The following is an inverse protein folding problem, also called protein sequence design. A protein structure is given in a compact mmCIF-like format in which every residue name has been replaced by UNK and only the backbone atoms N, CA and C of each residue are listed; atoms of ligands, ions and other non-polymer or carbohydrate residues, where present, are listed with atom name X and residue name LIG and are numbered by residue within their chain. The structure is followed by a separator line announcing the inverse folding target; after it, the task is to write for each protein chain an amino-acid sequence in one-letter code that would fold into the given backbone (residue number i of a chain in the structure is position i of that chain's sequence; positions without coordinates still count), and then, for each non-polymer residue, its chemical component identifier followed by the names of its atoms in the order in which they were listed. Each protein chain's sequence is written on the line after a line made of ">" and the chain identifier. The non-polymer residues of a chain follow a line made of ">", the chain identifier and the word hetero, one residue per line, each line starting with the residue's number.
data_IF_501834259720
#
_entry.id   IF_501834259720
#
_cell.length_a   1.000
_cell.length_b   1.000
_cell.length_c   1.000
_cell.angle_alpha   90.00
_cell.angle_beta   90.00
_cell.angle_gamma   90.00
#
_symmetry.space_group_name_H-M   'P 1'
#
loop_
_entity.id
_entity.type
_entity.pdbx_description
1 polymer ?
#
# COMPACT_ATOMS: atom_id res chain seq x y z
N UNK A 1 41.14 15.30 -45.47
CA UNK A 1 40.72 16.63 -45.38
C UNK A 1 39.31 17.36 -45.38
N UNK A 2 38.94 18.39 -45.49
CA UNK A 2 37.55 18.51 -45.03
C UNK A 2 37.26 17.92 -43.50
N UNK A 3 35.88 18.23 -42.99
CA UNK A 3 35.74 19.94 -42.72
C UNK A 3 34.90 20.26 -41.19
N UNK A 4 34.63 21.26 -40.25
CA UNK A 4 35.78 22.69 -40.60
C UNK A 4 34.66 23.21 -39.33
N UNK A 5 35.46 23.74 -38.47
CA UNK A 5 35.26 24.77 -37.04
C UNK A 5 35.49 25.86 -37.09
N UNK A 6 34.00 26.68 -36.64
CA UNK A 6 34.53 28.13 -36.23
C UNK A 6 34.12 28.44 -34.85
N UNK A 7 35.52 28.21 -34.53
CA UNK A 7 35.56 29.72 -32.80
C UNK A 7 34.41 31.09 -33.12
N UNK A 8 33.84 31.22 -31.92
CA UNK A 8 33.80 32.47 -31.62
C UNK A 8 33.72 32.58 -30.12
N UNK A 9 34.58 33.25 -29.62
CA UNK A 9 34.90 34.30 -28.32
C UNK A 9 33.69 34.99 -28.28
N UNK A 10 33.14 35.84 -26.59
CA UNK A 10 33.80 35.88 -25.83
C UNK A 10 33.30 36.40 -24.76
N UNK A 11 33.68 36.26 -23.28
CA UNK A 11 33.88 36.75 -21.94
C UNK A 11 32.19 37.52 -21.51
N UNK A 12 31.83 37.15 -20.50
CA UNK A 12 30.40 37.22 -19.61
C UNK A 12 30.88 38.90 -18.90
N UNK A 13 29.50 39.32 -18.21
CA UNK A 13 29.09 39.97 -17.42
C UNK A 13 27.81 40.17 -16.49
N UNK A 14 28.34 39.77 -15.49
CA UNK A 14 27.35 40.72 -14.09
C UNK A 14 25.78 40.68 -14.23
N UNK A 15 25.56 39.97 -13.27
CA UNK A 15 23.84 40.27 -12.32
C UNK A 15 23.05 41.83 -12.71
N UNK A 16 21.69 41.80 -12.75
CA UNK A 16 20.68 43.15 -12.75
C UNK A 16 19.65 42.28 -12.03
N UNK A 17 19.05 42.66 -10.65
CA UNK A 17 18.07 42.07 -10.16
C UNK A 17 16.88 43.18 -10.11
N UNK A 18 15.92 42.77 -10.63
CA UNK A 18 14.57 44.05 -10.29
C UNK A 18 13.21 43.57 -10.29
N UNK A 19 12.46 43.04 -9.24
CA UNK A 19 11.17 42.40 -9.24
C UNK A 19 10.22 44.04 -8.44
N UNK A 20 8.94 43.85 -8.39
CA UNK A 20 8.27 43.29 -9.11
C UNK A 20 7.01 43.86 -9.65
N UNK A 21 6.19 43.64 -10.24
CA UNK A 21 4.65 44.08 -10.69
C UNK A 21 3.21 43.21 -10.34
N UNK A 22 2.54 43.72 -9.49
CA UNK A 22 1.52 43.02 -8.75
C UNK A 22 0.55 42.64 -9.95
N UNK A 23 -0.59 41.50 -8.87
CA UNK A 23 -1.68 41.34 -9.47
C UNK A 23 -2.78 42.32 -10.18
N UNK A 24 -3.63 41.83 -11.13
CA UNK A 24 -5.08 41.06 -10.64
C UNK A 24 -5.44 40.20 -12.19
N UNK A 25 -6.77 39.19 -11.42
CA UNK A 25 -7.61 38.97 -11.81
C UNK A 25 -7.65 38.61 -13.68
N UNK A 26 -6.75 37.21 -13.61
CA UNK A 26 -8.05 36.59 -14.23
C UNK A 26 -7.68 35.13 -14.36
N UNK A 27 -8.58 34.40 -13.01
CA UNK A 27 -9.52 33.29 -12.46
C UNK A 27 -8.43 31.95 -13.60
N UNK A 28 -7.34 32.04 -12.98
CA UNK A 28 -6.80 30.61 -13.87
C UNK A 28 -7.77 29.80 -12.92
N UNK A 29 -8.64 28.42 -13.26
CA UNK A 29 -8.38 27.54 -13.06
C UNK A 29 -7.58 26.73 -12.49
N UNK A 30 -6.84 27.08 -11.33
CA UNK A 30 -6.04 26.09 -10.54
C UNK A 30 -7.08 25.24 -10.10
N UNK A 31 -6.77 24.24 -10.65
CA UNK A 31 -7.36 22.38 -10.60
C UNK A 31 -6.67 22.24 -9.34
N UNK A 32 -7.76 22.38 -8.45
CA UNK A 32 -7.13 21.18 -7.51
C UNK A 32 -6.90 20.39 -7.70
N UNK A 33 -5.97 19.76 -8.78
CA UNK A 33 -5.68 18.42 -8.47
C UNK A 33 -4.92 18.54 -6.24
N UNK A 34 -6.37 18.12 -5.92
CA UNK A 34 -6.34 17.29 -4.71
C UNK A 34 -5.66 15.84 -5.46
N UNK A 35 -3.73 16.10 -4.85
CA UNK A 35 -2.88 15.26 -4.72
C UNK A 35 -3.71 14.51 -3.96
N UNK A 36 -5.09 13.73 -4.21
CA UNK A 36 -4.79 12.35 -2.86
C UNK A 36 -3.70 11.45 -3.25
N UNK A 37 -2.92 11.95 -2.34
CA UNK A 37 -1.65 11.22 -1.58
C UNK A 37 -2.11 9.53 -1.63
N UNK A 38 -1.69 9.25 -2.52
CA UNK A 38 -2.01 7.67 -2.68
C UNK A 38 -1.21 6.64 -1.55
N UNK A 39 -2.06 7.23 -0.42
CA UNK A 39 -1.42 6.59 0.93
C UNK A 39 -2.15 4.91 1.36
N UNK A 40 -1.04 4.03 0.91
CA UNK A 40 -1.61 2.80 0.92
C UNK A 40 -1.60 2.96 2.36
N UNK A 41 -2.66 2.42 3.22
CA UNK A 41 -3.52 2.82 4.47
C UNK A 41 -2.98 1.58 5.08
N UNK A 42 -1.85 1.39 5.83
CA UNK A 42 -1.78 0.11 6.22
C UNK A 42 -1.79 -0.07 7.63
N UNK A 43 -2.81 -1.50 8.06
CA UNK A 43 -3.73 -1.46 9.11
C UNK A 43 -3.20 -2.28 9.80
N UNK A 44 -2.22 -2.25 10.90
CA UNK A 44 -1.88 -3.50 11.80
C UNK A 44 -2.87 -3.65 12.74
N UNK A 45 -2.76 -5.35 12.44
CA UNK A 45 -3.55 -6.23 13.73
C UNK A 45 -2.56 -7.13 14.47
N UNK A 46 -3.04 -7.32 15.50
CA UNK A 46 -2.31 -8.67 16.69
C UNK A 46 -3.48 -9.77 16.24
N UNK A 47 -2.50 -10.86 16.28
CA UNK A 47 -3.54 -12.01 15.91
C UNK A 47 -4.49 -12.25 17.76
N UNK A 48 -4.19 -12.40 18.82
CA UNK A 48 -4.64 -12.28 19.73
C UNK A 48 -5.89 -11.22 20.04
N UNK A 49 -6.27 -10.35 18.98
CA UNK A 49 -7.02 -9.69 18.71
C UNK A 49 -8.15 -10.13 18.25
N UNK A 50 -8.18 -10.94 17.11
CA UNK A 50 -9.02 -11.81 16.12
C UNK A 50 -10.01 -12.65 16.89
N UNK A 51 -11.03 -12.79 16.25
CA UNK A 51 -12.33 -13.22 17.40
C UNK A 51 -12.45 -14.42 16.38
N UNK A 52 -11.79 -15.68 16.31
CA UNK A 52 -12.54 -16.80 15.59
C UNK A 52 -13.43 -17.62 15.83
N UNK A 53 -14.56 -17.82 14.97
CA UNK A 53 -15.39 -18.62 14.87
C UNK A 53 -15.32 -20.14 15.35
N UNK A 54 -16.63 -21.15 15.85
CA UNK A 54 -16.57 -21.86 16.80
C UNK A 54 -15.35 -22.85 15.74
N UNK A 55 -15.27 -22.95 14.58
CA UNK A 55 -13.86 -23.97 13.98
C UNK A 55 -12.55 -23.03 13.89
N UNK A 56 -12.11 -22.26 15.30
CA UNK A 56 -11.22 -21.30 14.85
C UNK A 56 -10.87 -20.71 13.60
N UNK A 57 -11.86 -20.25 13.05
CA UNK A 57 -11.69 -19.65 11.53
C UNK A 57 -11.61 -18.46 11.96
N UNK A 58 -11.05 -16.99 10.99
CA UNK A 58 -11.32 -15.97 11.25
C UNK A 58 -11.32 -15.54 9.82
N UNK A 59 -12.02 -14.55 9.22
CA UNK A 59 -11.91 -13.66 7.59
C UNK A 59 -12.19 -12.76 7.58
N UNK A 60 -10.55 -11.99 6.96
CA UNK A 60 -10.52 -10.60 7.06
C UNK A 60 -11.07 -9.97 5.54
N UNK A 61 -12.22 -9.20 5.67
CA UNK A 61 -12.13 -8.21 4.36
C UNK A 61 -11.80 -7.09 4.44
N UNK A 62 -10.49 -6.53 3.76
CA UNK A 62 -9.71 -5.71 3.85
C UNK A 62 -10.73 -4.88 2.91
N UNK A 63 -10.54 -3.54 3.00
CA UNK A 63 -10.88 -2.76 1.75
C UNK A 63 -9.50 -2.44 0.62
N UNK A 64 -10.62 -2.29 -0.45
CA UNK A 64 -9.26 -2.23 -1.94
C UNK A 64 -8.44 -1.14 -1.12
N UNK A 65 -7.21 -1.12 -1.84
CA UNK A 65 -5.58 -0.32 -0.96
C UNK A 65 -4.70 -0.68 0.53
N UNK A 66 -5.51 -0.80 0.84
CA UNK A 66 -5.73 -1.55 2.58
C UNK A 66 -4.52 -2.01 2.37
N UNK A 67 -2.96 -2.50 3.13
CA UNK A 67 -2.03 -3.45 3.46
C UNK A 67 -2.30 -3.55 4.81
N UNK A 68 -2.63 -4.96 4.79
CA UNK A 68 -2.85 -5.67 6.20
C UNK A 68 -1.67 -6.14 6.97
N UNK A 69 -1.10 -6.10 8.01
CA UNK A 69 0.09 -6.41 8.79
C UNK A 69 -0.34 -7.16 9.70
N UNK A 70 0.02 -8.21 10.31
CA UNK A 70 -0.52 -9.25 11.02
C UNK A 70 1.06 -9.26 11.77
N UNK A 71 0.39 -8.53 13.08
CA UNK A 71 1.91 -9.41 14.55
C UNK A 71 0.64 -10.78 14.99
N UNK A 72 1.70 -11.89 14.87
CA UNK A 72 1.68 -12.89 15.18
C UNK A 72 2.57 -13.56 16.53
N UNK A 73 2.08 -13.63 17.83
CA UNK A 73 3.21 -14.33 18.61
C UNK A 73 3.26 -16.07 18.50
N UNK A 74 2.33 -16.63 17.75
CA UNK A 74 3.00 -17.90 16.80
C UNK A 74 3.85 -18.25 15.92
N UNK A 75 3.71 -19.64 14.98
CA UNK A 75 4.44 -19.94 14.37
C UNK A 75 3.18 -19.79 12.88
N UNK A 76 3.40 -19.25 12.06
CA UNK A 76 2.71 -19.86 10.99
C UNK A 76 3.07 -21.22 10.36
N UNK A 77 2.35 -22.40 10.44
CA UNK A 77 2.55 -23.47 9.78
C UNK A 77 2.14 -23.94 8.55
N UNK A 78 1.30 -22.82 7.66
CA UNK A 78 1.04 -23.41 6.46
C UNK A 78 0.35 -21.93 5.50
N UNK A 79 0.64 -21.56 4.29
CA UNK A 79 -0.20 -20.61 3.58
C UNK A 79 -0.70 -21.33 2.38
N UNK A 80 -1.36 -20.48 1.65
CA UNK A 80 -2.03 -21.09 0.10
C UNK A 80 -3.55 -20.36 0.20
N UNK A 81 -3.85 -21.03 -1.03
CA UNK A 81 -5.47 -20.21 -1.19
C UNK A 81 -6.14 -21.84 -0.44
N UNK A 82 -7.16 -21.08 -0.31
CA UNK A 82 -8.31 -22.03 0.24
C UNK A 82 -9.45 -22.75 -1.14
N UNK A 83 -9.22 -23.75 -0.77
CA UNK A 83 -10.38 -24.73 -1.48
C UNK A 83 -11.38 -24.50 -1.27
N UNK A 84 -12.35 -25.01 -1.87
CA UNK A 84 -14.13 -24.71 -2.04
C UNK A 84 -14.26 -25.16 -0.42
N UNK A 85 -14.65 -24.47 0.28
CA UNK A 85 -14.85 -24.47 2.05
C UNK A 85 -15.73 -23.35 2.56
N UNK A 86 -16.50 -23.54 3.52
CA UNK A 86 -18.15 -22.53 3.81
C UNK A 86 -17.76 -22.37 5.49
N UNK A 87 -17.33 -21.74 6.19
CA UNK A 87 -16.65 -21.50 7.79
C UNK A 87 -17.76 -21.63 8.65
N UNK A 88 -17.78 -22.01 9.86
CA UNK A 88 -18.88 -22.46 10.99
C UNK A 88 -19.58 -21.29 11.18
N UNK A 89 -19.14 -19.73 10.66
CA UNK A 89 -20.42 -18.70 10.85
C UNK A 89 -20.47 -18.44 9.33
N UNK A 90 -20.86 -19.22 8.35
CA UNK A 90 -21.44 -19.42 7.38
C UNK A 90 -21.14 -18.91 5.99
N UNK A 91 -19.51 -18.54 6.34
CA UNK A 91 -18.96 -17.51 5.06
C UNK A 91 -18.16 -18.59 4.00
N UNK A 92 -18.61 -18.51 3.04
CA UNK A 92 -17.92 -19.39 2.42
C UNK A 92 -16.34 -18.36 1.61
N UNK A 93 -15.76 -19.06 2.05
CA UNK A 93 -14.20 -19.05 1.96
C UNK A 93 -13.51 -19.51 0.47
N UNK A 94 -13.71 -19.32 -0.05
CA UNK A 94 -13.61 -20.44 -1.69
C UNK A 94 -12.88 -19.47 -2.40
N UNK A 95 -11.45 -19.68 -2.19
CA UNK A 95 -10.43 -18.92 -3.26
C UNK A 95 -9.51 -17.52 -2.91
N UNK A 96 -10.29 -17.36 -1.23
CA UNK A 96 -9.32 -16.78 -0.38
C UNK A 96 -8.06 -17.75 -0.08
N UNK A 97 -6.90 -16.22 0.34
CA UNK A 97 -5.79 -16.58 1.01
C UNK A 97 -5.74 -17.00 2.11
N UNK A 98 -5.17 -18.26 2.92
CA UNK A 98 -5.47 -19.15 3.56
C UNK A 98 -4.15 -19.28 4.46
N UNK A 99 -4.12 -18.91 6.18
CA UNK A 99 -3.18 -19.00 6.72
C UNK A 99 -2.97 -19.75 8.01
N UNK A 100 -2.59 -20.97 7.84
CA UNK A 100 -2.54 -21.66 9.59
C UNK A 100 -1.64 -21.53 10.23
N UNK A 101 -2.13 -21.61 11.63
CA UNK A 101 -0.91 -21.29 12.53
C UNK A 101 -0.88 -22.44 13.64
N UNK A 102 0.21 -21.89 14.31
CA UNK A 102 0.70 -23.35 15.19
C UNK A 102 -0.74 -23.42 16.56
N UNK A 103 -1.03 -22.71 16.83
CA UNK A 103 -2.42 -22.67 18.00
C UNK A 103 -3.44 -23.62 17.26
N UNK A 104 -3.73 -24.12 16.08
CA UNK A 104 -4.67 -24.25 15.61
C UNK A 104 -6.24 -23.48 14.83
N UNK A 105 -5.36 -22.11 14.86
CA UNK A 105 -6.29 -21.02 14.58
C UNK A 105 -6.17 -20.45 12.57
N UNK A 106 -6.99 -20.68 11.77
CA UNK A 106 -7.02 -20.34 10.48
C UNK A 106 -7.63 -19.27 9.93
N UNK A 107 -6.75 -18.25 9.49
CA UNK A 107 -6.70 -16.76 8.94
C UNK A 107 -7.47 -17.07 7.42
N UNK A 108 -8.24 -16.54 6.49
CA UNK A 108 -8.96 -16.01 5.32
C UNK A 108 -8.64 -14.67 5.10
N UNK A 109 -8.20 -14.50 3.80
CA UNK A 109 -8.33 -12.93 3.44
C UNK A 109 -8.35 -12.83 2.13
N UNK A 110 -9.35 -11.84 1.97
CA UNK A 110 -9.52 -11.37 -0.31
C UNK A 110 -7.81 -11.08 -0.40
N UNK A 111 -7.24 -10.03 0.43
CA UNK A 111 -5.88 -9.72 0.20
C UNK A 111 -4.51 -10.25 0.55
N UNK A 112 -3.21 -10.36 0.17
CA UNK A 112 -2.16 -10.85 0.64
C UNK A 112 -1.81 -10.07 2.33
N UNK A 113 -1.94 -10.91 3.34
CA UNK A 113 -1.29 -10.61 4.37
C UNK A 113 -0.20 -10.53 4.64
N UNK A 114 0.65 -9.28 4.98
CA UNK A 114 2.10 -9.31 5.74
C UNK A 114 2.25 -9.69 7.32
N UNK A 115 2.54 -10.66 7.60
CA UNK A 115 3.00 -11.28 8.85
C UNK A 115 3.78 -11.84 9.46
N UNK A 116 4.18 -10.98 10.72
CA UNK A 116 5.25 -10.68 11.25
C UNK A 116 4.87 -12.24 12.67
N UNK A 117 5.52 -13.25 12.13
CA UNK A 117 5.81 -14.08 13.25
C UNK A 117 6.97 -13.74 14.49
N UNK A 118 6.67 -13.55 15.68
CA UNK A 118 7.63 -12.95 17.03
C UNK A 118 8.25 -14.27 17.26
N UNK A 119 9.92 -14.00 17.79
CA UNK A 119 10.61 -14.98 17.90
C UNK A 119 11.19 -15.17 19.38
#
# INVERSE_FOLDING_TARGET
>A
MSANIKDHTAVGAVKNNLEPLASDDYVFYSAFETIYDDQIEVVSLHLDDLLPDESGAVVLFAAEGNQIYLEAGELLVSCGVANSHVTASGVDVTGLNVYNFASGLTLYSEGEVTIQTGM
#
